data_IF_652442656523
#
_entry.id   IF_652442656523
#
_cell.length_a   1.000
_cell.length_b   1.000
_cell.length_c   1.000
_cell.angle_alpha   90.00
_cell.angle_beta   90.00
_cell.angle_gamma   90.00
#
_symmetry.space_group_name_H-M   'P 1'
#
loop_
_entity.id
_entity.type
_entity.pdbx_description
1 polymer ?
#
# COMPACT_ATOMS: atom_id res chain seq x y z
N UNK A 1 -12.70 25.09 -8.07
CA UNK A 1 -10.86 25.21 -7.90
C UNK A 1 -11.01 24.02 -7.08
N UNK A 2 -9.64 23.29 -8.21
CA UNK A 2 -9.53 22.20 -7.60
C UNK A 2 -8.54 21.95 -6.25
N UNK A 3 -8.85 21.50 -5.16
CA UNK A 3 -7.77 21.52 -4.38
C UNK A 3 -6.35 20.91 -4.08
N UNK A 4 -5.53 21.36 -4.18
CA UNK A 4 -3.89 20.71 -4.10
C UNK A 4 -3.99 20.56 -2.54
N UNK A 5 -3.96 18.60 -2.18
CA UNK A 5 -3.64 18.55 -1.45
C UNK A 5 -2.55 18.78 -1.21
N UNK A 6 -1.79 19.18 0.13
CA UNK A 6 -0.51 20.20 0.29
C UNK A 6 0.37 18.07 0.50
N UNK A 7 1.44 18.69 0.40
CA UNK A 7 2.41 18.01 0.34
C UNK A 7 2.31 17.26 1.72
N UNK A 8 1.93 18.01 2.79
CA UNK A 8 2.27 17.44 4.12
C UNK A 8 1.13 16.12 4.10
N UNK A 9 0.17 16.63 3.53
CA UNK A 9 -1.17 15.75 3.63
C UNK A 9 -0.77 14.26 3.03
N UNK A 10 -0.03 14.28 2.01
CA UNK A 10 0.20 13.43 1.18
C UNK A 10 1.29 12.18 1.95
N UNK A 11 2.38 13.15 2.45
CA UNK A 11 3.30 12.03 3.14
C UNK A 11 2.89 11.65 4.83
N UNK A 12 1.83 12.52 5.01
CA UNK A 12 0.90 12.13 6.33
C UNK A 12 0.49 10.79 6.10
N UNK A 13 -0.52 11.33 5.05
CA UNK A 13 -1.31 10.38 4.34
C UNK A 13 -0.63 8.67 4.53
N UNK A 14 0.28 8.59 3.56
CA UNK A 14 1.35 7.70 3.42
C UNK A 14 1.81 6.92 4.57
N UNK A 15 2.32 8.06 5.60
CA UNK A 15 2.75 7.61 6.86
C UNK A 15 1.58 6.73 7.24
N UNK A 16 1.09 7.19 7.74
CA UNK A 16 -0.57 6.69 8.76
C UNK A 16 -0.78 5.46 7.96
N UNK A 17 -0.93 5.30 6.34
CA UNK A 17 -1.36 3.99 5.69
C UNK A 17 -0.13 2.87 6.08
N UNK A 18 1.12 3.33 5.97
CA UNK A 18 2.04 2.45 6.19
C UNK A 18 1.72 1.68 7.40
N UNK A 19 1.59 2.55 8.49
CA UNK A 19 1.72 2.39 9.68
C UNK A 19 0.41 1.28 10.10
N UNK A 20 -0.55 1.78 9.68
CA UNK A 20 -2.23 0.80 9.96
C UNK A 20 -1.71 -0.65 8.86
N UNK A 21 -1.46 -0.60 7.93
CA UNK A 21 -0.92 -1.84 6.87
C UNK A 21 0.00 -2.72 7.49
N UNK A 22 1.08 -2.07 8.09
CA UNK A 22 2.02 -3.07 8.81
C UNK A 22 1.66 -3.72 10.41
N UNK A 23 0.50 -2.30 11.43
CA UNK A 23 -0.05 -3.14 12.23
C UNK A 23 -1.46 -4.35 11.88
N UNK A 24 -1.81 -4.55 11.08
CA UNK A 24 -2.85 -4.98 9.99
C UNK A 24 -1.78 -6.74 9.77
N UNK A 25 -0.94 -6.21 8.93
CA UNK A 25 -0.36 -7.45 8.81
C UNK A 25 0.48 -7.93 10.52
N UNK A 26 0.53 -8.04 11.08
CA UNK A 26 1.30 -8.04 12.14
C UNK A 26 -0.34 -9.20 12.91
N UNK A 27 -1.08 -8.19 13.03
CA UNK A 27 -2.37 -8.83 13.56
C UNK A 27 -2.92 -10.09 12.84
N UNK A 28 -3.05 -9.55 11.47
CA UNK A 28 -3.24 -10.90 10.60
C UNK A 28 -1.99 -12.19 11.20
N UNK A 29 -0.82 -11.75 10.77
CA UNK A 29 -0.44 -13.08 11.08
C UNK A 29 -0.24 -13.48 12.19
N UNK A 30 -0.73 -13.21 13.37
CA UNK A 30 -0.79 -13.68 14.78
C UNK A 30 -1.81 -14.21 14.61
N UNK A 31 -3.56 -13.92 14.01
CA UNK A 31 -4.25 -14.44 14.13
C UNK A 31 -3.82 -16.38 13.15
N UNK A 32 -3.51 -15.89 12.32
CA UNK A 32 -3.47 -17.14 11.38
C UNK A 32 -2.56 -17.92 12.13
N UNK A 33 -1.22 -17.44 12.34
CA UNK A 33 -0.14 -18.62 12.85
C UNK A 33 -0.46 -18.97 14.97
N UNK A 34 -0.86 -17.97 15.13
CA UNK A 34 -0.93 -18.25 16.53
C UNK A 34 0.17 -17.61 17.68
N UNK A 35 0.79 -17.14 16.89
CA UNK A 35 2.47 -16.45 17.67
C UNK A 35 2.31 -14.51 17.24
N UNK A 36 2.37 -14.20 18.05
CA UNK A 36 2.90 -13.24 17.77
C UNK A 36 3.87 -12.39 17.48
N UNK A 37 5.19 -13.26 18.02
CA UNK A 37 6.35 -12.72 17.49
C UNK A 37 6.55 -13.03 15.87
N UNK A 38 5.90 -14.01 15.35
CA UNK A 38 6.01 -14.37 14.15
C UNK A 38 5.01 -12.96 13.23
N UNK A 39 3.87 -12.75 14.01
CA UNK A 39 3.76 -11.64 13.27
C UNK A 39 4.37 -10.33 12.68
N UNK A 40 5.32 -9.81 14.21
CA UNK A 40 6.07 -9.16 14.15
C UNK A 40 7.10 -9.06 13.20
N UNK A 41 8.09 -10.74 13.24
CA UNK A 41 8.58 -10.60 12.23
C UNK A 41 8.22 -10.56 10.59
N UNK A 42 7.35 -10.76 10.51
CA UNK A 42 6.61 -11.24 8.85
C UNK A 42 6.30 -9.57 8.49
N UNK A 43 5.52 -9.12 9.95
CA UNK A 43 5.08 -7.34 9.42
C UNK A 43 6.75 -6.18 9.47
N UNK A 44 7.69 -6.86 10.18
CA UNK A 44 9.19 -5.65 10.02
C UNK A 44 9.72 -6.38 8.50
N UNK A 45 9.83 -7.80 8.55
CA UNK A 45 10.42 -7.70 7.37
C UNK A 45 9.66 -7.39 6.17
N UNK A 46 8.29 -7.46 5.70
CA UNK A 46 7.47 -6.89 5.22
C UNK A 46 8.04 -5.50 5.10
N UNK A 47 7.76 -4.45 5.86
CA UNK A 47 8.37 -3.05 6.07
C UNK A 47 9.23 -3.04 4.83
N UNK A 48 10.41 -3.30 5.19
CA UNK A 48 11.74 -3.10 4.48
C UNK A 48 11.76 -3.43 2.85
N UNK A 49 10.91 -5.01 2.63
CA UNK A 49 11.26 -5.57 1.37
C UNK A 49 10.10 -4.76 0.72
N UNK A 50 9.02 -4.33 1.29
CA UNK A 50 7.78 -3.51 0.59
C UNK A 50 8.52 -2.22 -0.14
N UNK A 51 9.51 -1.40 0.50
CA UNK A 51 10.35 -0.42 0.35
C UNK A 51 10.98 -0.45 -0.78
N UNK A 52 11.89 -1.94 -0.99
CA UNK A 52 12.97 -2.13 -1.56
C UNK A 52 12.51 -2.25 -3.37
N UNK A 53 10.94 -3.17 -2.86
CA UNK A 53 10.21 -3.59 -3.97
C UNK A 53 9.96 -2.51 -4.69
N UNK A 54 8.63 -2.02 -3.96
CA UNK A 54 8.43 -0.56 -4.84
C UNK A 54 9.54 0.70 -5.62
N UNK A 55 10.28 0.68 -4.65
CA UNK A 55 11.65 1.46 -6.05
C UNK A 55 11.62 0.63 -7.06
N UNK A 56 12.06 -0.81 -7.22
CA UNK A 56 12.30 -1.11 -8.07
C UNK A 56 11.10 -0.97 -9.09
N UNK A 57 10.11 -1.50 -8.59
CA UNK A 57 8.51 -1.41 -9.32
C UNK A 57 8.81 0.36 -10.04
N UNK A 58 8.99 1.02 -9.74
CA UNK A 58 8.76 2.56 -9.47
C UNK A 58 9.87 2.71 -11.02
N UNK A 59 10.52 2.54 -10.54
CA UNK A 59 11.82 2.03 -11.58
C UNK A 59 11.89 1.63 -13.07
N UNK A 60 11.23 0.31 -13.21
CA UNK A 60 10.41 -0.47 -14.07
C UNK A 60 9.65 0.33 -14.86
N UNK A 61 8.74 0.60 -14.35
CA UNK A 61 7.88 1.12 -14.75
C UNK A 61 8.55 2.57 -15.31
N UNK A 62 9.48 3.31 -14.52
CA UNK A 62 9.57 4.41 -15.51
C UNK A 62 10.39 4.30 -16.84
N UNK A 63 11.04 3.43 -17.08
CA UNK A 63 12.08 2.58 -17.89
C UNK A 63 11.19 2.63 -18.77
N UNK A 64 9.92 1.91 -18.71
CA UNK A 64 9.31 1.13 -19.58
C UNK A 64 7.98 2.55 -20.59
N UNK A 65 8.06 3.36 -19.89
CA UNK A 65 6.83 4.08 -19.57
C UNK A 65 7.58 5.79 -20.70
N UNK A 66 9.05 5.96 -20.96
CA UNK A 66 9.37 6.98 -21.60
C UNK A 66 8.93 6.85 -23.28
N UNK A 67 8.31 7.94 -23.44
CA UNK A 67 8.42 7.74 -24.96
C UNK A 67 9.21 8.22 -25.80
N UNK A 68 9.05 7.91 -27.29
CA UNK A 68 9.93 8.20 -28.07
C UNK A 68 10.87 9.76 -28.03
N UNK A 69 10.14 10.67 -27.47
CA UNK A 69 10.28 11.62 -27.03
C UNK A 69 10.73 12.07 -25.68
N UNK A 70 11.06 11.27 -25.30
CA UNK A 70 12.01 11.00 -23.85
C UNK A 70 10.64 11.40 -22.79
N UNK A 71 9.59 11.74 -23.06
CA UNK A 71 8.13 12.15 -21.90
C UNK A 71 7.72 10.70 -21.44
N UNK A 72 7.39 11.28 -20.06
CA UNK A 72 6.73 10.25 -19.33
C UNK A 72 4.96 10.11 -19.81
N UNK A 73 4.72 9.18 -20.48
CA UNK A 73 3.04 9.03 -20.89
C UNK A 73 2.19 8.83 -19.58
N UNK A 74 1.40 9.83 -18.78
CA UNK A 74 0.72 9.11 -18.10
C UNK A 74 -1.15 8.92 -18.19
N UNK A 75 -1.38 7.84 -18.33
CA UNK A 75 -2.75 7.51 -18.13
C UNK A 75 -3.53 6.96 -17.32
N UNK A 76 -4.98 7.11 -17.67
CA UNK A 76 -5.44 6.02 -16.40
C UNK A 76 -5.74 4.46 -16.62
N UNK A 77 -4.85 4.27 -17.87
CA UNK A 77 -4.67 2.55 -18.02
C UNK A 77 -3.61 2.28 -17.26
N UNK A 78 -2.43 3.33 -17.93
CA UNK A 78 -1.33 3.36 -16.84
C UNK A 78 -0.84 3.11 -15.66
N UNK A 79 -1.78 3.88 -15.43
CA UNK A 79 -2.01 4.04 -13.72
C UNK A 79 -2.64 2.93 -13.14
N UNK A 80 -3.81 2.11 -13.61
CA UNK A 80 -4.43 0.88 -13.32
C UNK A 80 -3.25 -0.24 -13.30
N UNK A 81 -3.14 -0.41 -14.68
CA UNK A 81 -1.78 -1.14 -14.90
C UNK A 81 -1.18 -1.20 -13.34
N UNK A 82 0.00 -0.03 -13.44
CA UNK A 82 0.85 0.49 -12.08
C UNK A 82 0.40 -0.68 -10.92
N UNK A 83 -0.97 -0.21 -10.77
CA UNK A 83 -1.35 -0.45 -9.08
C UNK A 83 -1.62 -1.93 -9.30
N UNK A 84 -2.01 -2.86 -10.34
CA UNK A 84 -2.25 -4.43 -10.62
C UNK A 84 -1.42 -4.94 -10.20
N UNK A 85 -0.24 -4.14 -11.25
CA UNK A 85 1.37 -5.22 -11.09
C UNK A 85 2.01 -4.75 -9.63
N UNK A 86 1.75 -3.71 -9.15
CA UNK A 86 1.90 -3.87 -7.61
C UNK A 86 1.42 -4.32 -6.62
N UNK A 87 -0.08 -4.55 -6.78
CA UNK A 87 -0.66 -5.51 -5.58
C UNK A 87 0.04 -6.74 -5.67
N UNK A 88 0.50 -7.25 -7.27
CA UNK A 88 0.34 -8.40 -7.72
C UNK A 88 1.61 -8.95 -6.97
N UNK A 89 2.70 -8.12 -7.59
CA UNK A 89 3.86 -8.26 -6.57
C UNK A 89 4.19 -8.07 -5.47
N UNK A 90 3.65 -7.48 -4.55
CA UNK A 90 3.35 -7.51 -2.84
C UNK A 90 2.57 -8.45 -2.56
N UNK A 91 1.64 -9.05 -2.81
CA UNK A 91 1.30 -9.75 -2.80
C UNK A 91 2.03 -11.15 -2.69
N UNK A 92 2.57 -11.33 -4.02
CA UNK A 92 3.77 -12.56 -3.61
C UNK A 92 5.25 -12.41 -3.07
N UNK A 93 5.38 -11.10 -2.61
CA UNK A 93 6.26 -11.25 -1.57
C UNK A 93 5.66 -11.17 -0.11
N UNK A 94 4.65 -11.09 -0.08
CA UNK A 94 3.77 -11.34 1.28
C UNK A 94 4.26 -12.83 1.66
N UNK A 95 3.43 -13.33 0.76
CA UNK A 95 3.54 -14.73 0.51
C UNK A 95 4.88 -15.51 0.61
N UNK A 96 5.78 -15.10 0.07
CA UNK A 96 7.34 -15.62 0.36
C UNK A 96 7.58 -15.19 1.73
N UNK A 97 7.69 -14.51 1.78
CA UNK A 97 8.07 -13.73 3.40
C UNK A 97 7.27 -14.53 4.83
N UNK A 98 6.28 -14.98 4.49
CA UNK A 98 5.49 -15.64 5.24
C UNK A 98 5.84 -16.74 5.22
N UNK A 99 5.79 -17.45 4.43
CA UNK A 99 6.87 -18.86 4.04
C UNK A 99 7.81 -19.05 4.17
N UNK A 100 8.75 -18.07 3.92
CA UNK A 100 10.29 -18.14 4.97
C UNK A 100 10.17 -18.09 6.32
N UNK A 101 9.17 -17.19 6.97
CA UNK A 101 9.35 -17.17 8.33
C UNK A 101 8.46 -18.20 9.15
N UNK A 102 7.50 -18.69 8.64
CA UNK A 102 6.65 -19.76 9.27
C UNK A 102 6.95 -20.90 8.89
N UNK A 103 7.85 -21.21 7.54
CA UNK A 103 8.35 -22.44 7.19
C UNK A 103 7.07 -23.32 6.42
N UNK A 104 6.13 -22.96 6.18
CA UNK A 104 4.92 -23.50 5.79
C UNK A 104 4.32 -23.00 4.54
N UNK A 105 4.60 -23.15 3.36
CA UNK A 105 3.80 -22.43 2.05
C UNK A 105 2.15 -22.44 1.85
N UNK A 106 1.78 -23.16 2.82
CA UNK A 106 0.30 -23.03 3.15
C UNK A 106 0.08 -21.73 4.07
N UNK A 107 0.67 -21.49 5.18
CA UNK A 107 0.58 -20.40 5.35
C UNK A 107 0.99 -19.13 4.86
N UNK A 108 2.01 -19.26 3.94
CA UNK A 108 2.21 -18.15 3.18
C UNK A 108 1.04 -17.67 2.61
N UNK A 109 0.30 -18.56 1.66
CA UNK A 109 -1.03 -18.31 1.06
C UNK A 109 -1.91 -18.02 1.41
N UNK A 110 -2.21 -18.70 2.66
CA UNK A 110 -3.03 -17.64 3.30
C UNK A 110 -3.28 -16.50 3.95
N UNK A 111 -2.03 -16.57 4.50
CA UNK A 111 -1.57 -14.76 5.12
C UNK A 111 -1.70 -13.89 3.67
N UNK A 112 -1.22 -14.03 2.91
CA UNK A 112 -1.03 -13.45 1.07
C UNK A 112 -2.65 -12.92 0.64
N UNK A 113 -3.16 -13.99 0.57
CA UNK A 113 -4.82 -13.84 0.38
C UNK A 113 -5.82 -12.88 1.58
N UNK A 114 -5.65 -13.36 2.46
CA UNK A 114 -6.38 -12.66 3.65
C UNK A 114 -5.44 -11.38 3.83
N UNK A 115 -4.51 -10.89 3.81
CA UNK A 115 -3.57 -9.70 3.51
C UNK A 115 -4.75 -8.87 2.13
N UNK A 116 -4.65 -9.41 1.48
CA UNK A 116 -5.46 -8.74 -0.24
C UNK A 116 -6.56 -8.28 0.24
N UNK A 117 -7.24 -8.96 0.80
CA UNK A 117 -9.11 -8.76 1.58
C UNK A 117 -8.78 -7.85 2.59
N UNK A 118 -7.92 -8.09 3.50
CA UNK A 118 -7.84 -6.89 4.59
C UNK A 118 -7.31 -5.56 4.62
N UNK A 119 -5.78 -5.24 3.59
CA UNK A 119 -5.43 -4.18 2.73
C UNK A 119 -6.72 -3.51 2.11
N UNK A 120 -7.63 -4.17 1.54
CA UNK A 120 -8.82 -3.25 0.30
C UNK A 120 -9.78 -2.77 1.44
N UNK A 121 -10.03 -3.38 2.94
CA UNK A 121 -10.80 -2.97 4.05
C UNK A 121 -10.38 -2.33 4.61
N UNK A 122 -8.76 -2.23 4.94
CA UNK A 122 -8.64 -1.10 5.77
C UNK A 122 -8.28 -0.04 4.82
N UNK A 123 -7.61 -0.10 3.69
CA UNK A 123 -7.54 1.08 2.69
C UNK A 123 -8.96 2.06 2.83
N UNK A 124 -9.80 1.62 2.30
CA UNK A 124 -11.33 2.13 2.55
C UNK A 124 -11.37 2.80 4.02
N UNK A 125 -11.65 2.47 5.20
CA UNK A 125 -11.41 3.06 6.26
C UNK A 125 -11.10 4.29 6.45
N UNK A 126 -8.99 3.70 6.22
CA UNK A 126 -8.05 4.67 6.18
C UNK A 126 -8.48 6.06 5.39
N UNK A 127 -8.89 6.15 4.38
CA UNK A 127 -9.61 6.95 3.12
C UNK A 127 -10.74 7.58 3.83
N UNK A 128 -11.43 7.13 4.32
CA UNK A 128 -12.72 7.32 4.54
C UNK A 128 -12.56 8.63 6.00
N UNK A 129 -11.67 8.08 6.50
CA UNK A 129 -11.12 9.13 7.99
C UNK A 129 -10.48 10.14 7.83
N UNK A 130 -9.58 9.56 6.68
CA UNK A 130 -8.98 11.24 6.17
C UNK A 130 -9.58 12.03 5.26
N UNK A 131 -10.49 11.40 4.83
CA UNK A 131 -11.75 12.45 4.37
C UNK A 131 -12.24 13.45 5.51
N UNK A 132 -12.34 13.33 6.79
CA UNK A 132 -13.26 13.60 7.25
C UNK A 132 -11.77 14.74 8.35
N UNK A 133 -11.17 14.77 8.01
CA UNK A 133 -9.24 15.48 8.60
C UNK A 133 -9.12 16.74 7.31
N UNK A 134 -9.35 18.12 7.73
CA UNK A 134 -8.64 18.88 7.11
C UNK A 134 -7.14 19.12 7.13
N UNK A 135 -6.47 18.20 7.48
CA UNK A 135 -5.29 18.33 7.92
C UNK A 135 -4.17 18.88 6.54
N UNK A 136 -3.63 19.87 6.41
CA UNK A 136 -2.59 19.90 4.93
C UNK A 136 -3.47 20.69 3.80
N UNK A 137 -5.04 20.28 4.08
CA UNK A 137 -6.16 21.67 2.96
C UNK A 137 -5.38 22.37 3.25
N UNK A 138 -5.47 23.32 2.17
CA UNK A 138 -5.18 24.55 1.75
C UNK A 138 -5.99 25.45 1.58
N UNK A 139 -7.35 24.99 1.52
CA UNK A 139 -9.01 25.81 1.13
C UNK A 139 -9.98 24.56 1.42
N UNK A 140 -10.76 24.27 2.06
CA UNK A 140 -12.00 23.75 1.91
C UNK A 140 -12.88 24.38 2.07
N UNK A 141 -13.12 25.46 1.21
CA UNK A 141 -14.40 26.24 0.73
C UNK A 141 -15.27 25.05 0.88
N UNK A 142 -16.79 25.02 1.92
CA UNK A 142 -17.66 24.05 1.71
C UNK A 142 -17.99 24.83 0.49
N UNK A 143 -18.72 23.87 -0.41
CA UNK A 143 -19.65 24.35 -1.43
C UNK A 143 -20.40 25.09 -0.85
N UNK A 144 -20.71 26.27 -0.99
CA UNK A 144 -21.98 26.82 -0.74
C UNK A 144 -22.78 26.43 -1.02
N UNK A 145 -23.82 25.74 -0.53
CA UNK A 145 -24.91 25.16 -1.26
C UNK A 145 -25.84 26.51 -1.60
N UNK A 146 -25.51 27.35 -3.09
CA UNK A 146 -26.37 28.02 -3.21
C UNK A 146 -27.71 27.43 -4.51
#
# INVERSE_FOLDING_TARGET
MKKDQSRKRHIAKAFTWRFVATIGTILLAWIIIGDPMMGVKIGGVELFTKMILYYIHERIWFKLNLTKDGKVLESKKRHLAKTVTWRFFGTIDTMIIAWAISGNPLTGLQIGFAEVITKLILYYYHERIWYHFDYGLTERKHPHHE
#
